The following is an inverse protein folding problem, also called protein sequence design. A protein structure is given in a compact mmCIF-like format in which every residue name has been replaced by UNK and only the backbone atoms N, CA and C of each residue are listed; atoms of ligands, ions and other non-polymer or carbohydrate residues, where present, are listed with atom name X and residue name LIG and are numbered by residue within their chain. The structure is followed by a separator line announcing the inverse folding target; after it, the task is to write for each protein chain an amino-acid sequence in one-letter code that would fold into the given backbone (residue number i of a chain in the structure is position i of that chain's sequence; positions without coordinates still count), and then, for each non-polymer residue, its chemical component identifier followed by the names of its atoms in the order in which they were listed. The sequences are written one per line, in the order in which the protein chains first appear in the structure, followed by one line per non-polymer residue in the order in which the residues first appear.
data_IF_127924284421
#
_entry.id   IF_127924284421
#
_cell.length_a   1.000
_cell.length_b   1.000
_cell.length_c   1.000
_cell.angle_alpha   90.00
_cell.angle_beta   90.00
_cell.angle_gamma   90.00
#
_symmetry.space_group_name_H-M   'P 1'
#
loop_
_entity.id
_entity.type
_entity.pdbx_description
1 polymer ?
#
# COMPACT_ATOMS: atom_id res chain seq x y z
N UNK A 1 -62.77 -63.44 1.15
CA UNK A 1 -62.43 -62.64 0.44
C UNK A 1 -62.74 -61.13 1.45
N UNK A 2 -61.55 -60.52 1.46
CA UNK A 2 -60.79 -59.87 0.85
C UNK A 2 -58.93 -59.25 0.79
N UNK A 3 -58.18 -59.96 0.29
CA UNK A 3 -56.25 -60.04 0.58
C UNK A 3 -56.03 -58.36 0.29
N UNK A 4 -56.87 -57.22 0.41
CA UNK A 4 -56.72 -56.02 0.23
C UNK A 4 -55.74 -55.09 1.11
N UNK A 5 -55.63 -55.51 2.06
CA UNK A 5 -54.53 -54.55 3.16
C UNK A 5 -52.99 -54.69 3.61
N UNK A 6 -52.81 -56.14 3.33
CA UNK A 6 -51.54 -56.25 3.47
C UNK A 6 -50.37 -55.86 2.22
N UNK A 7 -51.06 -55.74 0.75
CA UNK A 7 -49.98 -55.08 -0.13
C UNK A 7 -50.12 -53.88 0.23
N UNK A 8 -50.61 -53.23 0.59
CA UNK A 8 -50.66 -51.48 0.99
C UNK A 8 -49.43 -51.26 1.71
N UNK A 9 -49.22 -51.70 2.79
CA UNK A 9 -47.97 -51.42 4.00
C UNK A 9 -46.40 -52.02 3.02
N UNK A 10 -46.38 -52.93 2.17
CA UNK A 10 -45.11 -53.18 1.45
C UNK A 10 -44.36 -52.04 0.44
N UNK A 11 -45.47 -51.21 0.27
CA UNK A 11 -45.55 -49.74 -0.96
C UNK A 11 -45.13 -48.80 0.04
N UNK A 12 -45.54 -48.55 0.78
CA UNK A 12 -45.37 -47.52 1.82
C UNK A 12 -44.16 -47.46 2.28
N UNK A 13 -43.62 -48.64 2.80
CA UNK A 13 -41.51 -48.56 3.40
C UNK A 13 -41.02 -48.83 2.44
N UNK A 14 -41.04 -48.66 1.21
CA UNK A 14 -40.58 -49.20 -0.14
C UNK A 14 -40.01 -47.98 -0.76
N UNK A 15 -40.99 -47.06 -0.34
CA UNK A 15 -40.68 -45.52 -0.90
C UNK A 15 -39.59 -44.60 0.00
N UNK A 16 -40.10 -45.02 1.01
CA UNK A 16 -39.06 -44.13 2.28
C UNK A 16 -37.80 -44.78 2.77
N UNK A 17 -37.49 -45.82 1.85
CA UNK A 17 -35.96 -46.06 1.82
C UNK A 17 -34.82 -45.58 0.35
N UNK A 18 -36.39 -45.39 -0.24
CA UNK A 18 -35.23 -44.53 -1.84
C UNK A 18 -35.58 -43.41 -1.49
N UNK A 19 -36.30 -42.35 -0.87
CA UNK A 19 -36.22 -41.02 -0.21
C UNK A 19 -34.59 -40.53 0.33
N UNK A 20 -34.46 -41.66 1.34
CA UNK A 20 -32.99 -41.10 2.32
C UNK A 20 -31.83 -41.00 1.81
N UNK A 21 -31.87 -42.29 0.58
CA UNK A 21 -30.42 -42.41 0.02
C UNK A 21 -30.34 -41.11 -0.73
N UNK A 22 -31.26 -40.58 -1.39
CA UNK A 22 -31.02 -39.06 -2.35
C UNK A 22 -30.31 -37.70 -1.50
N UNK A 23 -31.04 -37.88 -0.35
CA UNK A 23 -30.43 -36.83 0.57
C UNK A 23 -28.74 -36.39 1.25
N UNK A 24 -28.01 -37.10 0.97
CA UNK A 24 -27.05 -37.64 1.18
C UNK A 24 -25.73 -36.85 0.53
N UNK A 25 -26.20 -36.79 -1.23
CA UNK A 25 -25.33 -36.67 -2.13
C UNK A 25 -24.46 -34.72 -2.51
N UNK A 26 -25.83 -34.26 -1.67
CA UNK A 26 -25.50 -33.01 -2.13
C UNK A 26 -24.16 -32.14 -1.06
N UNK A 27 -24.62 -32.56 0.30
CA UNK A 27 -23.49 -31.78 1.37
C UNK A 27 -22.32 -31.93 0.91
N UNK A 28 -21.43 -33.37 0.55
CA UNK A 28 -20.03 -32.83 -0.52
C UNK A 28 -19.50 -31.75 -1.60
N UNK A 29 -20.53 -31.70 -2.54
CA UNK A 29 -19.73 -30.88 -3.38
C UNK A 29 -19.58 -29.02 -2.97
N UNK A 30 -20.51 -28.77 -2.07
CA UNK A 30 -20.46 -27.41 -1.18
C UNK A 30 -19.55 -27.35 -0.49
N UNK A 31 -18.58 -28.39 0.22
CA UNK A 31 -17.46 -27.96 1.01
C UNK A 31 -16.41 -28.32 0.44
N UNK A 32 -16.20 -28.81 -0.73
CA UNK A 32 -14.78 -29.19 -1.40
C UNK A 32 -14.64 -27.97 -2.35
N UNK A 33 -15.60 -26.99 -3.25
CA UNK A 33 -16.02 -25.79 -3.34
C UNK A 33 -14.95 -24.25 -2.63
N UNK A 34 -15.62 -24.68 -1.02
CA UNK A 34 -14.95 -23.76 -0.40
C UNK A 34 -13.79 -23.88 -0.11
N UNK A 35 -13.38 -25.33 0.22
CA UNK A 35 -12.00 -25.68 0.52
C UNK A 35 -11.18 -25.50 -0.20
N UNK A 36 -11.33 -25.66 -1.80
CA UNK A 36 -10.74 -25.13 -2.96
C UNK A 36 -10.47 -23.65 -3.00
N UNK A 37 -11.04 -22.61 -3.09
CA UNK A 37 -11.35 -21.35 -2.78
C UNK A 37 -10.50 -21.02 -1.97
N UNK A 38 -10.38 -21.40 -0.30
CA UNK A 38 -9.51 -21.35 0.58
C UNK A 38 -8.07 -21.52 0.42
N UNK A 39 -8.41 -23.11 -0.48
CA UNK A 39 -6.62 -23.30 -0.81
C UNK A 39 -6.28 -22.39 -1.62
N UNK A 40 -6.53 -21.89 -2.52
CA UNK A 40 -6.14 -20.88 -3.81
C UNK A 40 -6.38 -19.86 -2.83
N UNK A 41 -6.39 -19.19 -2.17
CA UNK A 41 -5.95 -17.75 -1.34
C UNK A 41 -5.04 -17.80 -0.50
N UNK A 42 -5.11 -19.18 0.50
CA UNK A 42 -3.68 -19.58 0.96
C UNK A 42 -2.13 -19.63 0.06
N UNK A 43 -2.49 -20.17 -1.21
CA UNK A 43 -1.46 -20.21 -1.90
C UNK A 43 -0.69 -18.72 -2.69
N UNK A 44 -2.18 -18.00 -3.14
CA UNK A 44 -1.72 -16.51 -3.13
C UNK A 44 -1.43 -15.64 -2.30
N UNK A 45 -1.59 -16.04 -0.79
CA UNK A 45 -1.00 -15.67 0.21
C UNK A 45 0.36 -15.71 0.78
N UNK A 46 0.77 -16.98 0.26
CA UNK A 46 1.90 -17.53 0.29
C UNK A 46 2.94 -16.98 -1.15
N UNK A 47 2.57 -16.80 -1.79
CA UNK A 47 3.18 -16.07 -3.23
C UNK A 47 3.88 -14.94 -2.69
N UNK A 48 2.31 -14.09 -2.32
CA UNK A 48 2.65 -12.34 -2.14
C UNK A 48 3.82 -12.69 -0.65
N UNK A 49 3.73 -13.08 0.05
CA UNK A 49 4.92 -12.98 1.19
C UNK A 49 5.81 -13.48 0.66
N UNK A 50 5.92 -14.41 0.05
CA UNK A 50 8.02 -14.77 -0.71
C UNK A 50 7.91 -13.76 -1.98
N UNK A 51 7.37 -12.75 -2.56
CA UNK A 51 7.23 -11.97 -3.04
C UNK A 51 7.75 -10.75 -2.49
N UNK A 52 6.77 -10.45 -1.36
CA UNK A 52 7.56 -9.62 -0.38
C UNK A 52 9.04 -9.52 0.22
N UNK A 53 9.31 -10.83 0.28
CA UNK A 53 10.62 -11.70 1.18
C UNK A 53 11.75 -11.23 0.11
N UNK A 54 11.38 -11.39 -0.99
CA UNK A 54 12.36 -11.34 -1.95
C UNK A 54 12.58 -9.60 -2.79
N UNK A 55 11.33 -8.92 -2.31
CA UNK A 55 11.71 -7.43 -2.78
C UNK A 55 12.30 -6.92 -1.40
N UNK A 56 11.92 -7.21 0.01
CA UNK A 56 12.48 -6.87 1.13
C UNK A 56 14.32 -7.58 0.87
N UNK A 57 14.32 -8.23 0.77
CA UNK A 57 16.06 -8.50 0.79
C UNK A 57 16.35 -7.79 -0.54
N UNK A 58 15.87 -7.70 -1.61
CA UNK A 58 16.38 -6.93 -2.73
C UNK A 58 16.34 -5.08 -2.57
N UNK A 59 15.49 -5.01 -1.69
CA UNK A 59 15.44 -3.46 -0.83
C UNK A 59 16.58 -3.14 0.39
N UNK A 60 16.78 -4.46 1.11
CA UNK A 60 17.82 -4.39 2.00
C UNK A 60 19.25 -4.01 1.51
N UNK A 61 19.46 -4.79 0.68
CA UNK A 61 20.39 -4.63 -0.55
C UNK A 61 20.89 -3.75 -1.31
N UNK A 62 19.93 -2.89 -2.07
CA UNK A 62 19.62 -1.97 -2.59
C UNK A 62 19.78 -0.78 -1.76
N UNK A 63 19.24 -0.89 -0.48
CA UNK A 63 19.19 0.14 0.68
C UNK A 63 20.63 0.59 1.30
N UNK A 64 21.73 -0.37 1.01
CA UNK A 64 23.09 0.14 1.34
C UNK A 64 23.31 1.23 0.81
N UNK A 65 22.82 1.28 -0.83
CA UNK A 65 23.29 1.95 -2.21
C UNK A 65 22.07 3.13 -1.62
N UNK A 66 20.98 3.17 -1.12
CA UNK A 66 20.31 4.33 -1.18
C UNK A 66 20.91 5.00 0.40
N UNK A 67 21.14 4.50 1.25
CA UNK A 67 21.78 5.39 2.08
C UNK A 67 22.90 6.72 1.61
N UNK A 68 23.74 5.88 0.89
CA UNK A 68 24.73 6.22 0.34
C UNK A 68 24.20 7.31 -0.50
N UNK A 69 23.26 7.63 -2.01
CA UNK A 69 23.10 8.33 -2.52
C UNK A 69 22.35 9.54 -2.00
N UNK A 70 21.53 8.94 -0.77
CA UNK A 70 21.23 10.00 0.14
C UNK A 70 21.59 10.75 0.95
N UNK A 71 22.89 10.46 1.15
CA UNK A 71 24.09 11.31 2.19
C UNK A 71 24.70 12.40 1.00
N UNK A 72 24.94 11.45 -0.41
CA UNK A 72 25.84 12.65 -1.45
C UNK A 72 24.22 13.54 -2.24
N UNK A 73 23.46 13.52 -1.98
CA UNK A 73 22.19 14.27 -2.67
C UNK A 73 21.75 15.14 -1.31
N UNK A 74 21.73 14.80 -0.33
CA UNK A 74 21.50 15.62 1.04
C UNK A 74 23.15 16.80 1.06
N UNK A 75 23.94 16.54 0.92
CA UNK A 75 25.36 17.05 0.83
C UNK A 75 25.54 18.08 -0.78
N UNK A 76 25.02 17.65 -1.68
CA UNK A 76 24.90 18.05 -3.10
C UNK A 76 23.57 19.19 -2.86
N UNK A 77 22.48 18.87 -2.27
CA UNK A 77 21.90 19.96 -2.18
C UNK A 77 21.87 21.22 -1.03
N UNK A 78 22.76 20.71 -0.07
CA UNK A 78 23.52 21.52 0.69
C UNK A 78 24.70 22.55 -0.37
N UNK A 79 25.44 21.50 -1.15
CA UNK A 79 26.05 22.62 -1.73
C UNK A 79 25.62 23.48 -2.61
N UNK A 80 24.63 22.89 -2.83
CA UNK A 80 23.29 23.89 -4.04
C UNK A 80 22.79 25.08 -3.48
N UNK A 81 22.60 25.03 -2.13
CA UNK A 81 21.89 25.82 -1.44
C UNK A 81 23.11 27.41 -0.80
N UNK A 82 24.09 26.44 -0.62
CA UNK A 82 24.88 27.31 -0.66
C UNK A 82 25.83 28.11 -1.79
N UNK A 83 25.75 27.13 -3.26
CA UNK A 83 26.33 27.93 -4.22
C UNK A 83 24.88 29.35 -4.55
N UNK A 84 23.95 28.52 -4.44
CA UNK A 84 22.70 29.65 -4.67
C UNK A 84 22.85 30.64 -3.64
N UNK A 85 23.12 30.87 -2.81
CA UNK A 85 23.00 31.90 -1.55
C UNK A 85 24.24 32.95 -2.44
N UNK A 86 25.61 32.16 -2.10
CA UNK A 86 27.24 32.90 -2.81
C UNK A 86 26.37 33.88 -3.95
N UNK A 87 25.41 33.48 -5.24
CA UNK A 87 25.26 33.65 -6.32
C UNK A 87 24.09 34.76 -5.87
N UNK A 88 23.31 34.81 -5.27
CA UNK A 88 22.30 36.22 -4.63
C UNK A 88 22.75 37.17 -4.06
N UNK A 89 23.64 36.79 -2.87
CA UNK A 89 25.05 37.92 -2.53
C UNK A 89 25.54 38.54 -3.43
N UNK A 90 25.90 37.89 -5.24
CA UNK A 90 26.49 38.36 -6.05
C UNK A 90 25.60 39.13 -7.26
N UNK A 91 24.68 38.99 -7.42
CA UNK A 91 23.45 39.62 -8.05
C UNK A 91 23.29 40.68 -6.80
N UNK A 92 23.02 41.26 -5.59
CA UNK A 92 23.08 42.22 -4.40
C UNK A 92 24.17 42.86 -5.15
N UNK A 93 25.31 42.64 -4.78
CA UNK A 93 26.33 43.55 -4.76
C UNK A 93 26.56 44.04 -6.20
N UNK A 94 26.14 43.07 -7.62
CA UNK A 94 26.74 43.72 -8.76
C UNK A 94 25.39 44.82 -9.34
N UNK A 95 24.15 44.54 -8.60
CA UNK A 95 22.79 45.23 -9.43
C UNK A 95 22.29 46.22 -8.16
N UNK A 96 23.03 46.54 -6.88
CA UNK A 96 23.14 47.51 -5.86
C UNK A 96 23.53 48.99 -6.24
N UNK A 97 24.44 49.40 -7.11
CA UNK A 97 24.86 50.77 -7.77
C UNK A 97 23.61 50.95 -8.56
N UNK A 98 23.00 49.84 -9.48
CA UNK A 98 22.09 50.36 -10.78
C UNK A 98 20.45 50.63 -9.58
N UNK A 99 20.18 49.57 -9.16
CA UNK A 99 18.86 49.31 -8.62
C UNK A 99 18.87 49.81 -6.86
N UNK A 100 19.90 49.79 -6.47
CA UNK A 100 19.94 49.70 -5.12
C UNK A 100 18.92 49.03 -3.99
N UNK A 101 18.20 49.28 -2.82
CA UNK A 101 17.21 48.92 -2.51
C UNK A 101 16.10 47.81 -3.12
N UNK A 102 15.94 47.89 -4.24
CA UNK A 102 14.40 47.66 -5.59
C UNK A 102 15.06 45.89 -5.53
N UNK A 103 16.67 45.75 -5.46
CA UNK A 103 16.79 44.60 -5.93
C UNK A 103 16.76 43.26 -4.96
N UNK A 104 16.60 43.98 -3.28
CA UNK A 104 16.07 43.25 -1.96
C UNK A 104 14.55 42.67 -2.54
N UNK A 105 14.05 43.87 -2.94
CA UNK A 105 12.73 43.06 -3.08
C UNK A 105 12.83 42.04 -4.24
N UNK A 106 13.10 42.23 -5.40
CA UNK A 106 13.37 41.35 -6.32
C UNK A 106 13.73 39.70 -6.03
N UNK A 107 14.64 39.99 -5.48
CA UNK A 107 14.99 38.89 -4.47
C UNK A 107 14.47 38.07 -3.52
N UNK A 108 13.48 38.59 -2.94
CA UNK A 108 12.58 38.31 -1.79
C UNK A 108 11.47 37.80 -2.49
N UNK A 109 11.31 38.30 -3.56
CA UNK A 109 9.65 37.84 -4.87
C UNK A 109 10.42 36.53 -5.37
N UNK A 110 11.12 36.31 -5.91
CA UNK A 110 12.19 35.09 -6.71
C UNK A 110 11.91 34.22 -5.17
N UNK A 111 12.81 34.15 -4.23
CA UNK A 111 12.67 33.09 -3.01
C UNK A 111 11.61 32.73 -2.59
N UNK A 112 10.52 33.54 -2.41
CA UNK A 112 8.94 33.75 -2.15
C UNK A 112 8.82 32.80 -3.45
N UNK A 113 8.73 33.03 -4.62
CA UNK A 113 8.07 32.24 -5.34
C UNK A 113 8.70 30.28 -5.34
N UNK A 114 10.09 30.82 -4.99
CA UNK A 114 10.75 29.39 -5.03
C UNK A 114 10.20 28.45 -3.86
N UNK A 115 10.23 29.12 -2.88
CA UNK A 115 9.52 28.36 -1.49
C UNK A 115 7.71 27.84 -2.11
N UNK A 116 7.34 29.03 -2.26
CA UNK A 116 5.45 28.17 -2.38
C UNK A 116 5.75 27.39 -3.72
N UNK A 117 6.42 27.20 -4.90
CA UNK A 117 6.70 26.19 -5.67
C UNK A 117 7.44 24.72 -5.19
N UNK A 118 8.48 25.06 -4.40
CA UNK A 118 8.75 23.47 -3.60
C UNK A 118 8.10 23.09 -2.45
N UNK A 119 6.78 23.98 -1.87
CA UNK A 119 5.95 23.41 -0.85
C UNK A 119 4.51 23.34 -1.82
N UNK A 120 4.37 23.34 -2.87
CA UNK A 120 3.41 22.93 -3.87
C UNK A 120 4.05 21.30 -4.37
N UNK A 121 4.90 21.38 -4.73
CA UNK A 121 5.89 20.05 -4.96
C UNK A 121 5.93 18.89 -4.18
N UNK A 122 6.46 19.15 -3.06
CA UNK A 122 6.27 18.66 -2.02
C UNK A 122 4.85 18.68 -1.68
N UNK A 123 4.00 18.82 -1.39
CA UNK A 123 2.39 18.77 -1.29
C UNK A 123 1.61 17.86 -2.36
N UNK A 124 2.28 17.87 -3.54
CA UNK A 124 1.97 16.95 -4.75
C UNK A 124 2.49 15.35 -4.37
N UNK A 125 3.85 15.28 -4.23
CA UNK A 125 4.66 14.26 -4.11
C UNK A 125 3.84 13.63 -2.62
N UNK A 126 3.26 14.53 -1.43
CA UNK A 126 2.98 13.90 -0.23
C UNK A 126 1.29 13.07 -0.45
N UNK A 127 0.55 14.13 -1.80
CA UNK A 127 -1.29 13.49 -2.00
C UNK A 127 -0.83 12.16 -3.22
N UNK A 128 0.14 12.27 -4.12
CA UNK A 128 0.47 11.03 -4.39
C UNK A 128 0.59 9.74 -3.89
N UNK A 129 0.96 9.71 -2.39
CA UNK A 129 0.78 8.57 -1.69
C UNK A 129 2.28 7.41 -1.68
N UNK A 130 2.96 8.00 -1.83
CA UNK A 130 4.10 7.30 -2.07
C UNK A 130 5.25 7.61 -1.04
N UNK A 131 4.60 8.24 0.24
CA UNK A 131 5.21 8.41 1.32
C UNK A 131 4.21 7.34 1.62
N UNK A 132 3.89 6.17 1.50
CA UNK A 132 3.05 4.81 2.25
C UNK A 132 4.25 4.80 3.35
N UNK A 133 4.22 4.85 4.25
CA UNK A 133 4.03 3.96 5.33
C UNK A 133 3.21 3.04 6.05
N UNK A 134 2.59 2.28 4.97
CA UNK A 134 1.34 1.18 5.81
C UNK A 134 2.02 0.66 6.43
N UNK A 135 2.84 0.14 6.73
CA UNK A 135 4.10 -0.43 8.08
C UNK A 135 3.71 0.28 9.12
N UNK A 136 4.41 1.45 9.74
CA UNK A 136 4.08 2.12 10.51
C UNK A 136 2.66 2.88 11.22
N UNK A 137 1.76 2.61 10.23
CA UNK A 137 0.54 3.51 10.35
C UNK A 137 -0.38 1.57 10.82
N UNK A 138 0.19 0.79 10.27
CA UNK A 138 -0.22 -0.77 10.61
C UNK A 138 0.53 -0.90 12.32
N UNK A 139 1.30 -0.69 12.46
CA UNK A 139 2.00 -0.61 13.79
C UNK A 139 1.23 0.30 15.02
N UNK A 140 1.11 1.78 14.49
CA UNK A 140 0.24 2.33 15.12
C UNK A 140 -1.46 1.87 15.69
N UNK A 141 -1.93 1.27 14.36
CA UNK A 141 -2.98 0.73 14.92
C UNK A 141 -3.32 0.08 15.95
N UNK A 142 -2.42 -1.47 15.74
CA UNK A 142 -2.10 -2.60 16.55
C UNK A 142 -1.91 -1.83 18.36
N UNK A 143 -0.93 -0.91 17.89
CA UNK A 143 -1.30 -0.08 19.61
C UNK A 143 -2.54 0.60 19.98
N UNK A 144 -2.97 1.03 18.83
CA UNK A 144 -4.72 1.63 19.52
C UNK A 144 -5.44 0.38 19.55
N UNK A 145 -5.14 -0.18 19.06
CA UNK A 145 -6.54 -1.41 18.96
C UNK A 145 -5.90 -2.50 20.60
N UNK A 146 -5.01 -2.28 20.86
CA UNK A 146 -4.84 -2.74 22.32
C UNK A 146 -5.01 -1.47 23.37
N UNK A 147 -5.59 -1.00 23.65
CA UNK A 147 -6.02 0.52 23.93
C UNK A 147 -7.65 1.12 24.24
N UNK A 148 -8.35 0.12 23.18
CA UNK A 148 -9.93 -0.09 23.25
C UNK A 148 -10.26 -1.55 23.09
#
# INVERSE_FOLDING_TARGET
MDHSSSDSSARHESRDTHSKARKTHDKHAHIGLVSGLIGTAKNLFALLISRAELAALEFSEIGSHIVKLLLVFSLGILALLFALAFWSGLVIVLAWDSLGWKIILILAAFFTFVAIAMGLYVRSILRQGRIGLPATMNELRKDRDALL
#
